data_IF_699987386743
#
_entry.id   IF_699987386743
#
_cell.length_a   1.000
_cell.length_b   1.000
_cell.length_c   1.000
_cell.angle_alpha   90.00
_cell.angle_beta   90.00
_cell.angle_gamma   90.00
#
_symmetry.space_group_name_H-M   'P 1'
#
loop_
_entity.id
_entity.type
_entity.pdbx_description
1 polymer ?
#
# COMPACT_ATOMS: atom_id res chain seq x y z
N UNK A 1 16.78 -6.94 -9.30
CA UNK A 1 16.59 -6.72 -7.75
C UNK A 1 15.68 -7.62 -7.26
N UNK A 2 15.31 -8.87 -6.10
CA UNK A 2 14.52 -9.55 -5.98
C UNK A 2 12.95 -9.64 -6.25
N UNK A 3 12.90 -10.25 -7.18
CA UNK A 3 11.53 -11.14 -7.18
C UNK A 3 11.46 -11.80 -6.27
N UNK A 4 11.04 -11.73 -4.53
CA UNK A 4 10.86 -12.48 -3.61
C UNK A 4 9.89 -11.88 -3.11
N UNK A 5 8.35 -12.25 -3.51
CA UNK A 5 6.98 -12.63 -2.00
C UNK A 5 5.77 -12.91 -2.53
N UNK A 6 5.89 -12.93 -3.86
CA UNK A 6 4.37 -13.66 -4.56
C UNK A 6 4.63 -15.38 -4.49
N UNK A 7 4.97 -15.96 -3.30
CA UNK A 7 4.21 -16.99 -3.03
C UNK A 7 2.80 -17.47 -3.40
N UNK A 8 1.88 -17.75 -4.01
CA UNK A 8 0.33 -17.53 -4.50
C UNK A 8 -0.07 -17.90 -3.09
N UNK A 9 0.59 -18.56 -2.78
CA UNK A 9 -0.60 -19.56 -1.17
C UNK A 9 -0.31 -18.49 -0.31
N UNK A 10 0.70 -17.84 0.00
CA UNK A 10 0.99 -16.19 1.40
C UNK A 10 0.00 -15.63 0.39
N UNK A 11 -0.21 -15.47 -0.56
CA UNK A 11 -1.29 -14.36 -1.02
C UNK A 11 -2.71 -14.11 -0.93
N UNK A 12 -2.79 -15.68 -1.23
CA UNK A 12 -3.88 -16.61 -0.66
C UNK A 12 -4.09 -15.96 0.54
N UNK A 13 -3.26 -16.90 1.73
CA UNK A 13 -3.86 -16.57 2.83
C UNK A 13 -3.86 -14.90 3.33
N UNK A 14 -3.18 -13.98 2.87
CA UNK A 14 -3.17 -12.57 3.12
C UNK A 14 -4.71 -11.91 2.95
N UNK A 15 -5.51 -12.42 1.58
CA UNK A 15 -6.31 -12.22 1.34
C UNK A 15 -7.67 -12.71 2.26
N UNK A 16 -7.39 -13.79 2.30
CA UNK A 16 -8.26 -14.22 3.32
C UNK A 16 -8.29 -13.76 5.18
N UNK A 17 -7.20 -12.69 4.93
CA UNK A 17 -7.03 -12.67 6.67
C UNK A 17 -7.43 -10.94 6.31
N UNK A 18 -7.32 -10.66 5.08
CA UNK A 18 -8.17 -9.07 4.91
C UNK A 18 -9.55 -9.29 4.75
N UNK A 19 -9.86 -10.03 3.99
CA UNK A 19 -11.99 -10.24 4.61
C UNK A 19 -11.94 -10.07 5.65
N UNK A 20 -11.34 -11.31 6.37
CA UNK A 20 -11.42 -11.28 7.85
C UNK A 20 -11.58 -10.10 8.54
N UNK A 21 -10.49 -9.40 8.84
CA UNK A 21 -9.99 -8.07 8.72
C UNK A 21 -11.00 -6.89 8.40
N UNK A 22 -11.36 -6.86 7.61
CA UNK A 22 -12.44 -6.03 6.91
C UNK A 22 -14.15 -5.79 7.29
N UNK A 23 -14.04 -7.44 7.80
CA UNK A 23 -15.59 -7.71 8.17
C UNK A 23 -15.32 -6.93 10.24
N UNK A 24 -13.91 -7.22 11.02
CA UNK A 24 -13.99 -7.11 12.06
C UNK A 24 -14.06 -5.22 12.40
N UNK A 25 -14.00 -4.78 10.61
CA UNK A 25 -13.79 -3.22 10.99
C UNK A 25 -15.06 -2.43 10.06
N UNK A 26 -16.44 -3.37 10.06
CA UNK A 26 -17.10 -2.40 9.17
C UNK A 26 -16.80 -2.31 7.27
N UNK A 27 -16.28 -2.91 6.80
CA UNK A 27 -15.61 -2.43 5.81
C UNK A 27 -15.94 -3.69 4.68
N UNK A 28 -16.36 -3.10 3.67
CA UNK A 28 -16.57 -4.06 2.52
C UNK A 28 -15.60 -4.52 1.88
N UNK A 29 -14.84 -5.14 1.28
CA UNK A 29 -13.18 -6.02 1.46
C UNK A 29 -13.28 -5.64 -0.01
N UNK A 30 -14.38 -5.50 -1.07
CA UNK A 30 -14.34 -5.41 -2.34
C UNK A 30 -13.40 -3.83 -2.49
N UNK A 31 -13.69 -2.58 -1.32
CA UNK A 31 -12.68 -1.41 -1.67
C UNK A 31 -11.48 -1.64 -2.22
N UNK A 32 -10.43 -3.36 -1.54
CA UNK A 32 -9.23 -3.55 -2.11
C UNK A 32 -9.14 -3.92 -3.59
N UNK A 33 -10.13 -4.29 -4.19
CA UNK A 33 -9.72 -5.23 -5.84
C UNK A 33 -8.92 -4.30 -6.34
N UNK A 34 -9.25 -2.80 -6.64
CA UNK A 34 -8.23 -2.50 -7.72
C UNK A 34 -7.40 -1.66 -7.05
N UNK A 35 -6.75 -1.78 -5.78
CA UNK A 35 -6.06 -0.99 -5.28
C UNK A 35 -5.22 -1.78 -4.83
N UNK A 36 -5.42 -3.36 -5.07
CA UNK A 36 -4.66 -4.30 -3.70
C UNK A 36 -3.27 -4.13 -4.15
N UNK A 37 -2.95 -4.10 -5.35
CA UNK A 37 -1.12 -4.68 -5.83
C UNK A 37 -0.72 -3.14 -6.10
N UNK A 38 -1.36 -1.74 -6.02
CA UNK A 38 -0.72 -0.23 -5.91
C UNK A 38 -0.60 -0.26 -4.91
N UNK A 39 -1.36 -0.34 -3.57
CA UNK A 39 -0.46 -0.10 -2.20
C UNK A 39 0.52 -1.32 -1.94
N UNK A 40 0.38 -2.27 -2.35
CA UNK A 40 1.46 -2.99 -1.59
C UNK A 40 2.76 -2.85 -2.46
N UNK A 41 2.90 -2.43 -3.72
CA UNK A 41 4.03 -1.90 -3.99
C UNK A 41 4.70 -0.45 -3.74
N UNK A 42 3.73 0.23 -3.48
CA UNK A 42 4.16 1.55 -2.58
C UNK A 42 4.53 1.07 -0.96
N UNK A 43 3.91 0.42 -0.49
CA UNK A 43 4.26 -0.44 0.88
C UNK A 43 5.87 -0.94 0.94
N UNK A 44 6.27 -1.29 -0.85
CA UNK A 44 7.71 -2.25 -1.13
C UNK A 44 8.09 -1.16 -1.00
N UNK A 45 7.86 0.21 -1.77
CA UNK A 45 9.51 0.69 -2.21
C UNK A 45 9.48 1.52 -1.41
N UNK A 46 8.85 2.15 -0.64
CA UNK A 46 8.59 2.93 1.00
C UNK A 46 9.80 2.16 2.13
N UNK A 47 9.41 0.92 1.94
CA UNK A 47 9.78 0.06 3.16
C UNK A 47 11.53 -0.11 2.67
N UNK A 48 11.90 0.04 1.58
CA UNK A 48 13.01 -0.09 0.77
C UNK A 48 13.82 1.63 0.92
N UNK A 49 12.91 2.51 0.74
CA UNK A 49 13.13 3.82 0.24
C UNK A 49 12.62 4.55 1.65
N UNK A 50 12.26 5.76 2.16
CA UNK A 50 12.78 6.34 3.24
C UNK A 50 12.54 5.91 4.46
N UNK A 51 11.95 4.86 4.95
CA UNK A 51 12.02 4.58 6.18
C UNK A 51 10.82 3.48 6.14
N UNK A 52 11.53 2.18 6.54
CA UNK A 52 10.47 1.19 6.92
C UNK A 52 9.20 1.55 7.84
N UNK A 53 9.51 1.90 8.95
CA UNK A 53 8.10 2.46 9.96
C UNK A 53 7.18 3.17 8.93
N UNK A 54 7.73 3.77 7.78
CA UNK A 54 7.07 4.90 7.11
C UNK A 54 5.77 4.37 6.51
N UNK A 55 6.15 3.04 6.04
CA UNK A 55 5.44 2.24 4.88
C UNK A 55 4.11 2.15 5.54
N UNK A 56 3.88 1.04 6.44
CA UNK A 56 2.40 1.20 7.08
C UNK A 56 1.89 2.31 7.61
N UNK A 57 2.34 3.52 7.77
CA UNK A 57 2.11 4.79 8.38
C UNK A 57 1.54 5.48 6.75
N UNK A 58 2.18 5.50 5.48
CA UNK A 58 1.80 6.30 4.63
C UNK A 58 0.62 5.71 4.14
N UNK A 59 0.34 4.26 4.33
CA UNK A 59 -0.68 3.40 3.94
C UNK A 59 -2.21 3.99 4.31
N UNK A 60 -1.64 4.40 5.75
CA UNK A 60 -2.72 4.79 6.81
C UNK A 60 -3.63 6.18 6.45
N UNK A 61 -2.28 6.96 6.04
CA UNK A 61 -2.92 8.13 5.26
C UNK A 61 -3.60 8.05 4.13
N UNK A 62 -3.08 7.48 3.14
CA UNK A 62 -3.68 7.06 1.98
C UNK A 62 -5.13 6.72 2.39
N UNK A 63 -5.40 5.49 2.82
CA UNK A 63 -7.08 5.35 3.67
C UNK A 63 -8.00 6.67 4.18
N UNK A 64 -7.12 7.35 4.84
CA UNK A 64 -7.96 8.46 5.95
C UNK A 64 -8.19 9.73 4.38
N UNK A 65 -6.98 9.84 3.24
CA UNK A 65 -6.94 10.86 2.12
C UNK A 65 -8.49 10.02 1.12
N UNK A 66 -8.49 8.76 0.90
CA UNK A 66 -9.60 8.11 0.31
C UNK A 66 -10.61 8.45 0.65
N UNK A 67 -10.59 8.26 2.28
CA UNK A 67 -12.26 8.56 3.04
C UNK A 67 -12.65 10.20 2.85
N UNK A 68 -11.53 11.06 2.60
CA UNK A 68 -11.85 12.32 2.31
C UNK A 68 -12.37 12.69 1.03
N UNK A 69 -12.46 11.97 0.35
CA UNK A 69 -12.90 11.93 -1.66
C UNK A 69 -12.06 11.65 -2.30
N UNK A 70 -10.97 11.60 -1.80
CA UNK A 70 -9.37 11.76 -2.72
C UNK A 70 -9.62 9.95 -3.45
N UNK A 71 -8.70 9.97 -4.61
CA UNK A 71 -8.86 8.84 -5.75
C UNK A 71 -7.70 8.23 -5.02
N UNK A 72 -7.59 7.28 -4.71
CA UNK A 72 -6.80 6.06 -4.31
C UNK A 72 -5.68 5.86 -4.77
N UNK A 73 -5.08 5.84 -6.41
CA UNK A 73 -4.47 5.48 -7.55
C UNK A 73 -4.00 6.57 -7.71
N UNK A 74 -4.34 8.01 -7.95
CA UNK A 74 -3.74 8.72 -7.79
C UNK A 74 -2.78 9.53 -6.32
N UNK A 75 -3.31 9.23 -5.75
CA UNK A 75 -2.95 9.19 -3.79
C UNK A 75 -1.46 8.45 -3.93
N UNK A 76 -1.51 7.21 -4.60
CA UNK A 76 -0.55 6.00 -4.53
C UNK A 76 0.85 6.97 -5.46
N UNK A 77 0.33 7.27 -6.53
CA UNK A 77 0.95 7.36 -7.46
C UNK A 77 1.86 9.10 -6.93
N UNK A 78 1.01 9.82 -6.18
CA UNK A 78 1.85 10.90 -5.90
C UNK A 78 3.04 10.69 -4.79
N UNK A 79 2.61 9.90 -4.00
CA UNK A 79 3.20 9.01 -2.84
C UNK A 79 4.81 8.42 -3.57
N UNK A 80 4.57 7.60 -4.34
CA UNK A 80 5.85 7.44 -5.13
C UNK A 80 6.37 8.00 -5.40
N UNK A 81 5.82 9.14 -6.62
CA UNK A 81 6.75 10.38 -7.48
C UNK A 81 7.81 11.06 -6.12
N UNK A 82 6.72 11.52 -4.56
CA UNK A 82 7.86 11.96 -3.76
C UNK A 82 8.62 11.01 -3.31
N UNK A 83 8.44 9.84 -3.11
CA UNK A 83 9.49 8.65 -2.85
C UNK A 83 10.91 8.77 -3.42
N UNK A 84 10.42 9.07 -4.49
CA UNK A 84 11.98 8.92 -5.83
C UNK A 84 12.56 10.05 -5.48
N UNK A 85 11.68 10.95 -5.89
CA UNK A 85 12.63 12.76 -5.81
C UNK A 85 13.44 12.90 -4.16
N UNK A 86 12.94 12.11 -3.35
CA UNK A 86 13.59 12.30 -2.29
C UNK A 86 15.01 11.57 -2.09
N UNK A 87 14.49 10.14 -2.83
CA UNK A 87 16.06 9.34 -2.91
C UNK A 87 17.04 10.06 -4.06
N UNK A 88 16.51 10.46 -4.78
CA UNK A 88 17.58 11.18 -5.97
C UNK A 88 17.62 12.50 -5.23
N UNK A 89 17.42 13.56 -4.13
CA UNK A 89 18.22 14.00 -3.56
C UNK A 89 19.02 14.10 -2.36
N UNK A 90 18.99 12.73 -1.74
CA UNK A 90 20.19 12.42 -0.93
C UNK A 90 21.19 11.94 -1.51
N UNK A 91 21.60 11.67 -2.94
CA UNK A 91 22.98 11.93 -3.76
C UNK A 91 23.33 12.83 -3.81
#
# INVERSE_FOLDING_TARGET
>A
MSHHDDNPEKMARMRDWLEIAAREVDVDPSVLTDVEQPLLDMVSVISHGPSRPGAPLTAFLVGIATAQGGDTLQLVKKLMQAAEQRGQTRD
#
